data_IF_873295837567
#
_entry.id   IF_873295837567
#
_cell.length_a   1.000
_cell.length_b   1.000
_cell.length_c   1.000
_cell.angle_alpha   90.00
_cell.angle_beta   90.00
_cell.angle_gamma   90.00
#
_symmetry.space_group_name_H-M   'P 1'
#
loop_
_entity.id
_entity.type
_entity.pdbx_description
1 polymer ?
#
# COMPACT_ATOMS: atom_id res chain seq x y z
N UNK A 1 27.75 1.34 -7.03
CA UNK A 1 26.58 2.12 -6.84
C UNK A 1 25.76 1.52 -6.92
N UNK A 2 25.36 -0.04 -7.13
CA UNK A 2 23.68 -0.34 -6.47
C UNK A 2 23.96 -1.05 -4.82
N UNK A 3 24.98 -0.81 -4.44
CA UNK A 3 25.01 -0.89 -2.52
C UNK A 3 24.57 0.24 -1.93
N UNK A 4 25.23 1.58 -2.50
CA UNK A 4 24.14 2.90 -1.92
C UNK A 4 23.37 2.67 -2.08
N UNK A 5 22.51 2.95 -3.71
CA UNK A 5 21.41 2.70 -3.48
C UNK A 5 20.32 1.88 -2.71
N UNK A 6 20.48 0.32 -2.29
CA UNK A 6 19.59 -0.29 -1.93
C UNK A 6 19.71 0.55 -0.47
N UNK A 7 20.92 0.59 0.24
CA UNK A 7 20.89 1.50 2.08
C UNK A 7 19.93 2.19 1.69
N UNK A 8 20.19 3.02 0.62
CA UNK A 8 18.76 4.23 0.60
C UNK A 8 17.77 3.56 0.57
N UNK A 9 17.24 2.87 -0.39
CA UNK A 9 16.07 2.22 -0.18
C UNK A 9 15.64 1.32 0.98
N UNK A 10 16.35 0.94 2.22
CA UNK A 10 16.86 0.24 3.11
C UNK A 10 15.75 1.21 4.68
N UNK A 11 17.36 2.16 4.59
CA UNK A 11 16.42 3.60 5.03
C UNK A 11 15.56 4.38 4.69
N UNK A 12 15.03 4.72 3.30
CA UNK A 12 13.63 5.07 3.09
C UNK A 12 12.75 4.11 3.29
N UNK A 13 12.40 2.71 3.34
CA UNK A 13 11.61 1.97 3.82
C UNK A 13 11.08 2.16 5.48
N UNK A 14 12.08 1.66 6.55
CA UNK A 14 12.67 1.81 7.89
C UNK A 14 11.79 3.49 8.15
N UNK A 15 12.06 4.45 7.40
CA UNK A 15 11.69 5.92 7.93
C UNK A 15 10.74 6.17 7.28
N UNK A 16 10.06 5.44 6.73
CA UNK A 16 8.59 5.79 6.00
C UNK A 16 7.58 4.92 7.07
N UNK A 17 8.06 3.75 7.82
CA UNK A 17 7.17 3.09 8.94
C UNK A 17 7.43 3.96 10.45
N UNK A 18 8.51 5.09 10.17
CA UNK A 18 8.62 5.61 11.96
C UNK A 18 8.14 7.09 11.49
N UNK A 19 8.11 8.19 10.20
CA UNK A 19 7.74 9.43 9.78
C UNK A 19 7.11 9.96 10.85
N UNK A 20 5.60 9.08 10.99
CA UNK A 20 4.47 9.73 11.60
C UNK A 20 4.54 9.45 12.89
N UNK A 21 5.29 8.57 13.45
CA UNK A 21 5.16 8.90 14.84
C UNK A 21 5.97 9.75 15.39
N UNK A 22 7.45 10.22 15.02
CA UNK A 22 8.16 10.79 14.94
C UNK A 22 7.83 12.14 14.83
N UNK A 23 6.91 12.68 14.03
CA UNK A 23 6.21 13.74 13.67
C UNK A 23 5.10 13.97 14.89
N UNK A 24 4.20 13.25 15.14
CA UNK A 24 3.03 12.98 16.37
C UNK A 24 3.66 13.42 17.87
N UNK A 25 5.34 12.98 18.40
CA UNK A 25 5.47 13.12 19.10
C UNK A 25 6.43 14.92 19.48
N UNK A 26 7.22 14.96 17.94
CA UNK A 26 7.68 15.99 18.34
C UNK A 26 6.96 17.39 17.41
N UNK A 27 6.33 17.39 16.67
CA UNK A 27 5.71 18.33 15.81
C UNK A 27 6.91 19.09 14.99
N UNK A 28 7.90 18.06 14.66
CA UNK A 28 8.89 18.71 13.57
C UNK A 28 9.12 18.43 12.02
N UNK A 29 7.90 19.50 11.39
CA UNK A 29 7.72 19.22 9.87
C UNK A 29 8.53 18.93 8.97
N UNK A 30 10.05 18.64 9.59
CA UNK A 30 11.47 18.74 8.74
C UNK A 30 11.45 17.36 8.62
N UNK A 31 10.83 16.60 9.55
CA UNK A 31 10.89 15.08 9.51
C UNK A 31 10.15 14.49 8.15
N UNK A 32 9.36 15.53 7.97
CA UNK A 32 8.64 14.56 6.68
C UNK A 32 9.12 14.59 5.40
N UNK A 33 10.93 15.51 5.51
CA UNK A 33 10.96 15.53 4.10
C UNK A 33 12.15 14.62 3.95
N UNK A 34 12.72 14.33 5.16
CA UNK A 34 14.03 12.60 5.20
C UNK A 34 13.17 11.78 3.96
N UNK A 35 12.15 11.54 3.70
CA UNK A 35 12.24 10.41 2.65
C UNK A 35 12.33 11.09 1.72
N UNK A 36 11.91 11.98 1.27
CA UNK A 36 12.38 12.59 -0.09
C UNK A 36 13.72 12.71 -0.31
N UNK A 37 14.81 13.41 0.71
CA UNK A 37 15.69 13.38 0.40
C UNK A 37 16.57 12.31 0.25
N UNK A 38 16.16 11.38 0.97
CA UNK A 38 16.51 9.81 0.91
C UNK A 38 16.24 9.18 -0.65
N UNK A 39 15.17 9.37 -1.21
CA UNK A 39 14.43 9.32 -2.54
C UNK A 39 15.33 10.03 -3.90
N UNK A 40 15.81 11.21 -3.11
CA UNK A 40 16.90 12.49 -4.15
C UNK A 40 17.64 11.86 -4.33
N UNK A 41 18.47 11.19 -2.80
CA UNK A 41 19.70 10.90 -3.01
C UNK A 41 19.80 9.76 -3.94
N UNK A 42 18.86 8.47 -3.66
CA UNK A 42 18.75 7.50 -4.30
C UNK A 42 19.06 7.64 -5.84
N UNK A 43 18.12 8.61 -6.19
CA UNK A 43 17.82 8.88 -7.86
C UNK A 43 18.97 9.35 -8.01
N UNK A 44 19.48 10.82 -7.55
CA UNK A 44 21.22 11.07 -7.96
C UNK A 44 21.83 10.08 -8.04
N UNK A 45 22.51 9.04 -7.12
CA UNK A 45 23.22 7.55 -7.45
C UNK A 45 22.74 6.84 -8.48
N UNK A 46 22.10 6.55 -8.69
CA UNK A 46 21.05 5.66 -9.69
C UNK A 46 21.49 6.63 -11.46
N UNK A 47 21.10 7.88 -11.03
CA UNK A 47 21.65 8.54 -12.62
C UNK A 47 23.02 8.67 -12.81
N UNK A 48 23.67 9.06 -11.88
CA UNK A 48 25.34 8.78 -11.85
C UNK A 48 25.81 7.18 -12.27
N UNK A 49 25.32 6.19 -11.62
CA UNK A 49 25.48 5.17 -12.01
C UNK A 49 25.42 4.71 -13.62
N UNK A 50 24.30 5.03 -14.21
CA UNK A 50 23.60 5.50 -15.55
C UNK A 50 24.32 5.86 -16.64
N UNK A 51 25.06 6.84 -16.05
CA UNK A 51 25.40 8.17 -17.21
C UNK A 51 27.02 7.44 -16.78
N UNK A 52 27.74 7.04 -16.01
CA UNK A 52 29.06 6.37 -16.34
C UNK A 52 29.15 5.07 -17.05
N UNK A 53 27.81 4.06 -16.85
CA UNK A 53 27.53 3.17 -17.93
C UNK A 53 27.12 3.68 -19.24
N UNK A 54 27.23 4.43 -19.62
CA UNK A 54 26.51 5.34 -20.79
C UNK A 54 25.10 4.53 -21.04
N UNK A 55 24.60 3.95 -20.48
CA UNK A 55 23.18 3.49 -20.77
C UNK A 55 22.04 3.36 -18.70
N UNK A 56 20.85 3.73 -19.36
CA UNK A 56 19.70 3.47 -17.97
C UNK A 56 19.73 2.01 -18.01
N UNK A 57 20.07 1.88 -16.67
CA UNK A 57 19.82 0.70 -16.43
C UNK A 57 18.82 -0.12 -15.69
N UNK A 58 17.59 0.14 -16.66
CA UNK A 58 16.46 -0.57 -16.81
C UNK A 58 16.70 -2.31 -16.38
N UNK A 59 16.81 -3.43 -15.80
CA UNK A 59 17.09 -4.37 -15.63
C UNK A 59 16.30 -5.11 -15.87
N UNK A 60 14.68 -4.56 -15.34
CA UNK A 60 13.18 -5.18 -16.19
C UNK A 60 12.22 -4.64 -16.43
N UNK A 61 12.66 -4.24 -18.12
CA UNK A 61 11.49 -2.86 -18.83
C UNK A 61 10.13 -4.02 -18.84
N UNK A 62 9.09 -3.49 -18.43
CA UNK A 62 8.04 -4.20 -18.44
C UNK A 62 6.72 -3.38 -18.27
N UNK A 63 5.64 -3.51 -19.18
CA UNK A 63 4.61 -3.16 -19.40
C UNK A 63 4.01 -2.06 -18.21
N UNK A 64 3.83 -2.55 -16.67
CA UNK A 64 3.34 -1.56 -15.91
C UNK A 64 4.47 -0.51 -15.47
N UNK A 65 5.58 -0.92 -15.31
CA UNK A 65 6.24 0.02 -15.28
C UNK A 65 6.23 1.37 -16.54
N UNK A 66 6.30 0.82 -17.51
CA UNK A 66 5.72 2.13 -18.65
C UNK A 66 4.07 2.61 -18.38
N UNK A 67 3.65 2.11 -18.19
CA UNK A 67 2.37 2.56 -17.76
C UNK A 67 2.26 3.33 -16.53
N UNK A 68 2.94 3.30 -15.86
CA UNK A 68 2.91 4.23 -14.40
C UNK A 68 3.98 5.17 -14.94
N UNK A 69 4.70 5.48 -15.06
CA UNK A 69 5.45 6.42 -16.46
C UNK A 69 4.70 7.29 -16.96
N UNK A 70 3.92 6.82 -18.19
CA UNK A 70 2.74 7.74 -19.02
C UNK A 70 1.88 8.28 -17.87
N UNK A 71 1.57 7.87 -16.96
CA UNK A 71 0.84 8.29 -15.60
C UNK A 71 1.44 9.45 -15.23
N UNK A 72 2.89 9.13 -14.63
CA UNK A 72 3.26 10.21 -14.04
C UNK A 72 3.33 11.51 -14.93
N UNK A 73 4.30 11.25 -16.53
CA UNK A 73 4.11 12.20 -17.40
C UNK A 73 2.73 13.00 -17.62
N UNK A 74 1.70 12.43 -17.94
CA UNK A 74 0.25 12.73 -18.12
C UNK A 74 0.09 13.86 -16.88
N UNK A 75 0.38 13.09 -15.68
CA UNK A 75 -0.65 14.30 -14.86
C UNK A 75 0.67 15.59 -14.23
N UNK A 76 1.74 15.45 -14.81
CA UNK A 76 2.57 16.61 -14.66
C UNK A 76 2.67 17.65 -15.84
N UNK A 77 1.90 17.18 -17.09
CA UNK A 77 1.56 17.72 -18.08
C UNK A 77 0.30 18.08 -17.93
N UNK A 78 -0.21 17.10 -16.68
CA UNK A 78 -2.04 18.36 -16.72
C UNK A 78 -1.92 19.74 -16.05
N UNK A 79 -0.86 20.07 -15.21
CA UNK A 79 -0.55 21.22 -14.87
C UNK A 79 -0.70 21.82 -15.82
N UNK A 80 -0.42 22.19 -17.09
CA UNK A 80 -0.14 23.33 -17.90
C UNK A 80 -2.11 23.60 -18.48
N UNK A 81 -3.42 22.93 -18.60
CA UNK A 81 -4.23 22.97 -18.62
C UNK A 81 -5.57 23.19 -17.49
N UNK A 82 -4.78 23.49 -15.90
CA UNK A 82 -5.36 23.59 -15.00
C UNK A 82 -5.61 24.82 -14.46
N UNK A 83 -6.28 25.02 -13.41
CA UNK A 83 -6.57 25.71 -12.24
C UNK A 83 -4.79 26.86 -12.26
N UNK A 84 -4.12 27.33 -12.12
CA UNK A 84 -2.80 27.55 -11.40
C UNK A 84 -2.76 27.54 -9.80
N UNK A 85 -2.95 26.25 -9.27
CA UNK A 85 -2.69 25.98 -8.43
C UNK A 85 -1.10 25.99 -8.16
N UNK A 86 0.38 26.42 -7.89
CA UNK A 86 1.36 25.91 -7.99
C UNK A 86 1.63 25.56 -6.24
N UNK A 87 0.89 25.35 -5.53
CA UNK A 87 1.41 25.00 -4.25
C UNK A 87 0.37 23.11 -4.25
N UNK A 88 -0.44 23.15 -4.77
CA UNK A 88 -1.64 22.25 -5.00
C UNK A 88 -0.46 21.01 -5.93
N UNK A 89 0.12 21.62 -6.84
CA UNK A 89 1.05 20.94 -8.19
C UNK A 89 2.04 20.47 -7.37
N UNK A 90 2.99 21.27 -6.57
CA UNK A 90 4.22 21.15 -5.61
C UNK A 90 3.85 19.77 -5.00
N UNK A 91 2.78 19.79 -3.95
CA UNK A 91 2.16 19.03 -2.92
C UNK A 91 2.23 17.56 -3.53
N UNK A 92 1.24 17.52 -4.52
CA UNK A 92 0.35 16.45 -5.29
C UNK A 92 1.61 15.68 -6.30
N UNK A 93 2.38 16.61 -7.18
CA UNK A 93 3.68 15.98 -8.02
C UNK A 93 4.41 15.41 -6.70
N UNK A 94 4.75 16.06 -5.95
CA UNK A 94 6.12 15.56 -4.89
C UNK A 94 5.71 14.02 -4.32
N UNK A 95 4.46 13.42 -4.25
CA UNK A 95 4.02 12.47 -4.07
C UNK A 95 3.67 11.19 -5.13
N UNK A 96 3.32 11.89 -5.96
CA UNK A 96 3.31 10.71 -7.49
C UNK A 96 4.68 10.23 -7.67
N UNK A 97 5.57 11.90 -8.12
CA UNK A 97 6.72 11.51 -8.58
C UNK A 97 7.67 10.56 -7.57
N UNK A 98 7.57 10.91 -6.44
CA UNK A 98 8.20 9.63 -5.09
C UNK A 98 7.86 8.25 -5.31
N UNK A 99 6.60 8.04 -5.22
CA UNK A 99 5.86 6.51 -5.45
C UNK A 99 6.35 5.90 -6.53
N UNK A 100 6.57 7.06 -7.99
CA UNK A 100 6.97 6.70 -8.92
C UNK A 100 8.61 6.33 -9.02
N UNK A 101 9.73 6.95 -8.41
CA UNK A 101 10.93 6.99 -7.96
C UNK A 101 11.11 5.55 -7.15
N UNK A 102 10.07 5.25 -6.02
CA UNK A 102 10.41 4.17 -4.79
C UNK A 102 9.99 3.20 -6.02
N UNK A 103 9.33 2.72 -6.67
CA UNK A 103 8.26 2.06 -7.63
C UNK A 103 9.86 1.27 -8.47
N UNK A 104 10.42 2.69 -9.33
CA UNK A 104 11.55 2.10 -9.96
C UNK A 104 12.73 1.82 -9.07
N UNK A 105 13.58 2.36 -8.39
CA UNK A 105 14.48 2.16 -7.82
C UNK A 105 14.03 0.54 -6.95
N UNK A 106 13.53 0.71 -6.80
CA UNK A 106 13.11 -1.19 -6.13
C UNK A 106 12.58 -2.24 -6.85
N UNK A 107 12.43 -1.67 -8.38
CA UNK A 107 12.34 -2.52 -9.48
C UNK A 107 13.30 -3.05 -9.84
N UNK A 108 14.67 -1.68 -9.89
CA UNK A 108 15.79 -2.05 -10.75
C UNK A 108 16.85 -2.28 -10.04
N UNK A 109 17.19 -2.43 -8.70
CA UNK A 109 18.05 -2.05 -8.09
C UNK A 109 17.78 -2.88 -6.91
N UNK A 110 16.83 -3.57 -6.38
CA UNK A 110 16.53 -4.35 -4.75
C UNK A 110 17.27 -5.89 -5.50
N UNK A 111 18.46 -6.52 -4.56
CA UNK A 111 19.04 -7.20 -4.44
C UNK A 111 18.10 -8.14 -3.31
N UNK A 112 18.63 -9.47 -3.90
CA UNK A 112 18.53 -10.52 -2.58
C UNK A 112 18.59 -10.23 -1.44
N UNK A 113 19.58 -9.69 -0.89
CA UNK A 113 20.63 -9.48 0.52
C UNK A 113 19.53 -8.25 1.02
N UNK A 114 19.07 -7.29 0.69
CA UNK A 114 18.37 -6.29 1.00
C UNK A 114 16.82 -6.49 1.10
N UNK A 115 16.65 -7.41 0.00
CA UNK A 115 15.39 -8.08 0.13
C UNK A 115 14.52 -8.86 1.40
N UNK A 116 15.80 -9.70 1.45
CA UNK A 116 15.49 -10.58 2.54
C UNK A 116 15.48 -9.66 4.06
N UNK A 117 16.69 -9.00 4.11
CA UNK A 117 16.90 -7.78 5.41
C UNK A 117 15.38 -7.02 5.40
N UNK A 118 14.77 -6.35 4.35
CA UNK A 118 14.01 -5.36 4.60
C UNK A 118 12.45 -6.43 4.80
N UNK A 119 12.65 -7.66 4.94
CA UNK A 119 11.18 -8.80 5.01
C UNK A 119 11.34 -8.68 6.42
N UNK A 120 12.93 -9.17 7.03
CA UNK A 120 13.49 -9.40 8.77
C UNK A 120 12.94 -8.38 9.15
N UNK A 121 13.17 -6.84 8.49
CA UNK A 121 12.54 -5.29 9.51
C UNK A 121 11.09 -5.70 9.77
N UNK A 122 10.06 -5.95 8.26
CA UNK A 122 8.95 -5.40 8.68
C UNK A 122 8.36 -6.41 8.85
N UNK A 123 8.66 -7.92 9.39
CA UNK A 123 8.45 -8.66 10.26
C UNK A 123 8.78 -8.19 11.71
N UNK A 124 9.70 -7.98 12.16
CA UNK A 124 9.97 -7.44 13.35
C UNK A 124 9.25 -6.12 13.90
N UNK A 125 8.99 -4.98 12.48
CA UNK A 125 8.35 -3.56 13.22
C UNK A 125 6.87 -4.25 13.52
N UNK A 126 6.38 -5.14 12.95
CA UNK A 126 4.72 -5.27 13.16
C UNK A 126 4.66 -5.80 14.65
N UNK A 127 5.63 -6.55 15.42
CA UNK A 127 5.75 -7.08 16.22
C UNK A 127 6.15 -5.46 17.52
N UNK A 128 6.64 -4.94 17.12
CA UNK A 128 6.84 -3.69 17.62
C UNK A 128 5.76 -2.16 17.69
N UNK A 129 4.55 -2.78 16.32
CA UNK A 129 3.87 -2.04 16.15
C UNK A 129 2.68 -2.58 16.70
N UNK A 130 2.68 -3.50 17.28
CA UNK A 130 2.04 -4.11 18.02
C UNK A 130 1.51 -3.78 19.79
N UNK A 131 2.53 -3.77 20.61
CA UNK A 131 3.21 -3.12 21.50
C UNK A 131 2.87 -1.18 21.76
N UNK A 132 2.83 -1.03 20.19
CA UNK A 132 2.89 0.28 20.84
C UNK A 132 1.21 0.63 20.38
N UNK A 133 0.20 -0.39 19.44
CA UNK A 133 -0.95 0.02 19.67
C UNK A 133 -1.45 -0.04 21.23
N UNK A 134 -1.12 -1.33 21.41
CA UNK A 134 -1.58 -1.52 23.23
C UNK A 134 -1.60 -0.69 24.17
N UNK A 135 0.14 0.11 24.02
CA UNK A 135 0.57 1.15 24.80
C UNK A 135 -0.10 2.50 24.75
N UNK A 136 -0.95 2.73 23.39
CA UNK A 136 -1.82 4.25 22.37
C UNK A 136 -3.24 3.35 23.42
N UNK A 137 -3.75 2.31 23.07
CA UNK A 137 -5.01 2.18 23.28
C UNK A 137 -4.90 2.05 25.23
N UNK A 138 -4.40 0.81 25.70
CA UNK A 138 -4.38 0.81 27.31
C UNK A 138 -3.82 2.09 27.94
N UNK A 139 -2.52 2.74 27.41
CA UNK A 139 -1.70 3.39 28.52
C UNK A 139 -2.34 5.16 28.22
N UNK A 140 -2.43 4.84 26.78
CA UNK A 140 -2.45 6.59 26.50
C UNK A 140 -4.30 6.99 26.46
N UNK A 141 -4.71 5.58 26.69
CA UNK A 141 -6.48 6.20 26.05
C UNK A 141 -6.72 6.39 24.74
N UNK A 142 -6.03 6.48 23.67
CA UNK A 142 -6.36 7.06 22.71
C UNK A 142 -7.60 6.38 22.03
N UNK A 143 -8.50 7.00 21.26
CA UNK A 143 -9.62 6.29 20.40
C UNK A 143 -9.50 6.03 19.33
N UNK A 144 -9.79 4.61 18.82
CA UNK A 144 -9.24 3.99 18.04
C UNK A 144 -9.08 4.30 16.73
N UNK A 145 -9.40 5.57 15.88
CA UNK A 145 -8.67 5.64 15.10
C UNK A 145 -7.54 6.93 14.99
N UNK A 146 -7.43 6.97 16.13
CA UNK A 146 -6.11 7.66 16.54
C UNK A 146 -5.11 6.56 17.19
N UNK A 147 -5.05 5.17 17.32
CA UNK A 147 -4.63 4.29 17.61
C UNK A 147 -4.26 3.42 16.27
N UNK A 148 -2.61 3.79 15.88
CA UNK A 148 -2.10 3.89 14.56
C UNK A 148 -0.45 2.89 14.48
N UNK A 149 -0.01 2.41 16.17
CA UNK A 149 0.84 1.95 16.18
C UNK A 149 2.48 3.01 15.50
N UNK A 150 3.33 2.20 15.15
CA UNK A 150 4.32 2.82 14.45
C UNK A 150 3.90 3.97 13.52
N UNK A 151 2.77 4.31 13.01
CA UNK A 151 2.53 5.52 12.16
C UNK A 151 1.50 6.46 12.97
N UNK A 152 1.90 6.64 14.29
CA UNK A 152 1.71 8.02 15.09
C UNK A 152 0.33 8.06 15.76
N UNK A 153 -0.30 8.82 15.52
CA UNK A 153 -1.85 9.47 16.17
C UNK A 153 -2.60 10.56 15.57
N UNK A 154 -2.39 9.91 14.34
CA UNK A 154 -3.28 10.90 13.47
C UNK A 154 -4.37 10.07 13.02
N UNK A 155 -5.52 10.43 12.20
CA UNK A 155 -6.93 9.62 12.04
C UNK A 155 -6.64 9.46 10.59
N UNK A 156 -5.41 10.10 10.16
CA UNK A 156 -4.71 9.70 8.38
C UNK A 156 -3.93 8.53 8.54
N UNK A 157 -3.74 8.06 9.68
CA UNK A 157 -2.24 6.56 9.64
C UNK A 157 -3.27 5.40 9.48
N UNK A 158 -4.36 5.73 10.12
CA UNK A 158 -5.25 4.49 10.51
C UNK A 158 -5.09 3.49 9.19
N UNK A 159 -5.59 4.17 7.89
CA UNK A 159 -5.67 4.08 6.08
C UNK A 159 -3.95 3.04 5.96
N UNK A 160 -3.02 4.04 6.19
CA UNK A 160 -1.81 2.90 5.86
C UNK A 160 -1.19 1.87 7.18
N UNK A 161 -1.61 1.59 7.95
CA UNK A 161 -1.47 1.13 8.99
C UNK A 161 -2.44 -0.10 8.92
N UNK A 162 -3.73 0.06 8.33
CA UNK A 162 -4.21 -1.35 7.74
C UNK A 162 -3.75 -1.54 6.96
N UNK A 163 -3.26 -1.41 5.30
CA UNK A 163 -2.72 -1.56 4.18
C UNK A 163 -1.64 -2.00 4.50
N UNK A 164 -0.62 -2.31 5.52
CA UNK A 164 0.76 -2.89 6.00
C UNK A 164 -0.09 -3.79 6.89
N UNK A 165 -0.52 -4.22 7.95
CA UNK A 165 -0.87 -5.34 8.09
C UNK A 165 -1.68 -6.44 7.14
N UNK A 166 -2.44 -5.82 5.88
CA UNK A 166 -2.86 -6.75 5.02
C UNK A 166 -1.67 -6.85 4.20
N UNK A 167 -0.49 -6.17 3.46
CA UNK A 167 0.18 -6.38 3.41
C UNK A 167 1.00 -7.64 3.62
N UNK A 168 1.42 -7.13 5.05
CA UNK A 168 2.37 -8.43 5.97
C UNK A 168 1.63 -9.77 5.81
N UNK A 169 0.16 -9.79 5.97
CA UNK A 169 -0.87 -10.94 6.18
C UNK A 169 -0.83 -11.32 4.51
N UNK A 170 -1.21 -10.62 3.98
CA UNK A 170 -0.78 -11.51 2.33
C UNK A 170 0.56 -12.21 1.92
N UNK A 171 1.67 -11.46 1.96
CA UNK A 171 2.70 -11.92 2.26
C UNK A 171 3.37 -13.26 3.26
N UNK A 172 2.77 -13.20 4.63
CA UNK A 172 2.92 -14.32 5.00
C UNK A 172 1.91 -15.56 5.14
N UNK A 173 0.67 -15.12 4.45
CA UNK A 173 -0.27 -16.45 3.81
C UNK A 173 0.61 -16.93 2.57
N UNK A 174 0.72 -16.23 2.09
CA UNK A 174 1.50 -16.58 0.07
C UNK A 174 3.12 -17.09 0.69
N UNK A 175 3.69 -17.00 1.35
CA UNK A 175 4.70 -17.38 1.92
C UNK A 175 5.05 -18.88 2.57
N UNK A 176 3.59 -19.12 3.54
CA UNK A 176 3.35 -20.17 4.19
C UNK A 176 2.87 -21.61 3.16
N UNK A 177 1.99 -20.70 2.33
CA UNK A 177 2.04 -22.03 1.56
C UNK A 177 2.79 -22.35 0.16
N UNK A 178 3.81 -21.64 0.19
CA UNK A 178 4.78 -21.60 -1.14
C UNK A 178 5.98 -22.15 0.13
N UNK A 179 5.71 -22.51 1.26
CA UNK A 179 6.95 -23.21 2.04
C UNK A 179 8.03 -22.15 2.33
N UNK A 180 7.93 -21.19 1.98
CA UNK A 180 9.33 -20.37 3.00
C UNK A 180 8.93 -19.97 4.05
N UNK A 181 8.07 -20.12 4.70
CA UNK A 181 7.77 -19.61 5.82
C UNK A 181 7.57 -20.81 7.01
N UNK A 182 7.30 -21.35 7.94
CA UNK A 182 6.92 -22.24 9.13
C UNK A 182 5.32 -21.74 9.64
N UNK A 183 4.50 -22.11 9.77
CA UNK A 183 3.48 -22.12 10.33
C UNK A 183 3.62 -21.30 11.36
N UNK A 184 4.69 -21.27 12.60
CA UNK A 184 4.10 -20.75 13.65
C UNK A 184 4.55 -19.06 13.44
N UNK A 185 6.13 -18.75 12.19
CA UNK A 185 6.42 -17.66 12.26
C UNK A 185 5.00 -16.81 11.09
N UNK A 186 4.04 -17.68 10.16
CA UNK A 186 3.05 -16.84 9.51
C UNK A 186 1.22 -16.88 10.31
N UNK A 187 1.43 -17.58 10.84
CA UNK A 187 0.50 -17.88 12.08
C UNK A 187 0.45 -16.11 12.72
N UNK A 188 1.86 -16.22 13.60
CA UNK A 188 1.63 -15.37 14.68
C UNK A 188 1.52 -13.71 13.90
N UNK A 189 2.19 -13.62 12.86
CA UNK A 189 2.44 -12.37 12.16
C UNK A 189 0.92 -11.84 11.86
N UNK A 190 0.04 -13.06 11.52
CA UNK A 190 -1.61 -12.95 10.91
C UNK A 190 -2.25 -12.94 11.84
N UNK A 191 -1.85 -13.20 13.03
CA UNK A 191 -2.57 -12.70 14.30
C UNK A 191 -2.99 -11.28 14.97
N UNK A 192 -1.26 -10.85 15.25
CA UNK A 192 -0.92 -9.28 15.54
C UNK A 192 -1.43 -8.66 14.25
N UNK A 193 -1.68 -8.84 13.25
CA UNK A 193 -1.99 -7.92 12.03
C UNK A 193 -3.70 -7.81 12.65
N UNK A 194 -4.15 -8.58 12.92
CA UNK A 194 -5.92 -9.05 12.90
C UNK A 194 -5.62 -8.51 14.59
N UNK A 195 -5.57 -8.28 15.54
CA UNK A 195 -5.39 -7.78 16.26
C UNK A 195 -5.32 -6.06 16.68
N UNK A 196 -4.49 -6.00 16.06
CA UNK A 196 -3.72 -4.33 15.22
C UNK A 196 -5.15 -3.58 14.92
N UNK A 197 -5.17 -4.99 13.75
CA UNK A 197 -6.64 -3.68 12.82
C UNK A 197 -8.09 -3.98 13.88
N UNK A 198 -8.73 -4.86 14.93
CA UNK A 198 -8.90 -5.13 15.74
C UNK A 198 -9.35 -3.52 17.04
N UNK A 199 -7.96 -3.46 17.19
CA UNK A 199 -7.78 -2.13 18.56
C UNK A 199 -8.40 -1.17 17.73
N UNK A 200 -7.82 -1.13 16.19
CA UNK A 200 -7.53 0.21 15.64
C UNK A 200 -9.05 0.24 14.88
N UNK A 201 -9.90 -0.60 14.81
CA UNK A 201 -11.63 -0.52 14.50
C UNK A 201 -11.49 -0.44 12.58
N UNK A 202 -10.05 -0.58 12.19
CA UNK A 202 -9.94 -1.39 10.80
C UNK A 202 -10.80 -2.12 10.40
N UNK A 203 -11.91 -1.91 10.40
CA UNK A 203 -13.15 -2.85 9.55
C UNK A 203 -12.61 -3.40 8.52
N UNK A 204 -12.24 -2.38 7.24
CA UNK A 204 -12.14 -2.96 6.13
C UNK A 204 -11.09 -3.63 5.57
N UNK A 205 -10.26 -3.69 6.68
CA UNK A 205 -9.13 -5.24 6.54
C UNK A 205 -9.18 -6.20 6.74
N UNK A 206 -10.34 -6.74 7.58
CA UNK A 206 -10.97 -7.89 7.51
C UNK A 206 -11.72 -8.61 6.46
N UNK A 207 -12.76 -7.47 5.71
CA UNK A 207 -13.36 -7.63 4.70
C UNK A 207 -12.33 -8.16 3.17
N UNK A 208 -10.95 -7.00 3.06
CA UNK A 208 -10.71 -7.43 2.01
C UNK A 208 -9.17 -8.23 2.25
N UNK A 209 -8.86 -8.52 3.55
CA UNK A 209 -8.08 -9.96 3.71
C UNK A 209 -9.08 -11.57 3.68
N UNK A 210 -10.11 -11.17 3.59
CA UNK A 210 -10.79 -12.52 3.41
C UNK A 210 -11.11 -12.79 1.28
N UNK A 211 -11.41 -11.60 0.94
CA UNK A 211 -11.51 -11.36 -0.67
C UNK A 211 -9.85 -11.93 -1.32
N UNK A 212 -8.75 -11.29 -0.57
CA UNK A 212 -7.10 -11.78 -0.83
C UNK A 212 -6.95 -13.46 -0.36
N UNK A 213 -7.33 -13.88 0.55
CA UNK A 213 -7.49 -15.59 0.65
C UNK A 213 -7.78 -15.98 -0.32
N UNK A 214 -9.41 -15.62 -0.70
CA UNK A 214 -9.72 -16.60 -1.67
C UNK A 214 -9.03 -15.93 -3.01
N UNK A 215 -8.61 -15.07 -3.06
CA UNK A 215 -7.68 -15.42 -4.58
C UNK A 215 -6.51 -15.68 -4.30
N UNK A 216 -5.74 -15.67 -3.24
CA UNK A 216 -4.65 -15.97 -3.23
C UNK A 216 -5.35 -18.20 -3.39
N UNK A 217 -6.04 -18.83 -2.72
CA UNK A 217 -6.04 -20.11 -3.05
C UNK A 217 -6.52 -20.44 -4.43
N UNK A 218 -7.42 -19.19 -5.44
CA UNK A 218 -7.46 -19.60 -6.92
C UNK A 218 -6.35 -19.51 -7.98
N UNK A 219 -5.62 -18.81 -7.58
CA UNK A 219 -4.40 -17.92 -8.59
C UNK A 219 -2.87 -18.74 -7.60
N UNK A 220 -3.38 -19.52 -6.79
CA UNK A 220 -1.78 -20.51 -6.08
C UNK A 220 -2.05 -21.82 -7.39
N UNK A 221 -0.81 -21.65 -7.43
CA UNK A 221 -0.05 -22.99 -8.64
C UNK A 221 0.36 -23.50 -7.72
N UNK A 222 0.12 -24.56 -6.92
CA UNK A 222 0.93 -25.56 -6.05
C UNK A 222 0.42 -27.34 -6.24
N UNK A 223 1.30 -28.24 -6.12
CA UNK A 223 0.79 -29.51 -6.43
C UNK A 223 -0.17 -30.33 -4.91
N UNK A 224 -0.50 -31.52 -5.14
CA UNK A 224 -1.68 -31.70 -3.74
C UNK A 224 -0.64 -31.86 -2.76
N UNK A 225 0.34 -31.66 -2.08
CA UNK A 225 0.86 -32.00 -0.97
C UNK A 225 0.04 -30.24 -0.39
N UNK A 226 -0.18 -29.29 -0.80
CA UNK A 226 -0.20 -28.30 -0.39
C UNK A 226 -1.83 -28.35 -0.01
N UNK A 227 -2.81 -28.85 -0.31
CA UNK A 227 -3.95 -29.07 0.02
C UNK A 227 -4.41 -28.93 1.31
N UNK A 228 -3.69 -29.90 2.43
CA UNK A 228 -3.38 -30.18 4.02
C UNK A 228 -3.14 -28.71 4.25
N UNK A 229 -2.14 -28.00 3.62
CA UNK A 229 -1.50 -26.75 3.96
C UNK A 229 -3.11 -25.76 4.13
N UNK A 230 -3.49 -25.54 3.21
CA UNK A 230 -4.53 -24.73 2.35
C UNK A 230 -5.95 -24.91 3.78
N UNK A 231 -6.27 -25.98 3.71
CA UNK A 231 -6.62 -26.65 5.07
C UNK A 231 -6.74 -26.08 6.37
N UNK A 232 -5.22 -26.11 6.71
CA UNK A 232 -4.85 -25.98 7.85
C UNK A 232 -4.78 -24.68 7.87
N UNK A 233 -4.26 -23.79 6.87
CA UNK A 233 -4.47 -22.20 6.49
C UNK A 233 -6.12 -21.32 6.92
N UNK A 234 -6.73 -22.34 6.16
CA UNK A 234 -7.67 -21.78 6.45
C UNK A 234 -8.40 -22.04 7.61
N UNK A 235 -8.55 -22.82 8.37
CA UNK A 235 -8.48 -23.37 9.48
C UNK A 235 -7.70 -22.29 10.87
N UNK A 236 -6.66 -21.98 10.65
CA UNK A 236 -5.76 -21.14 11.25
C UNK A 236 -6.59 -19.50 11.30
N UNK A 237 -6.61 -18.75 10.11
CA UNK A 237 -7.50 -18.14 9.93
C UNK A 237 -8.76 -18.11 10.72
N UNK A 238 -9.57 -18.69 10.03
CA UNK A 238 -11.11 -19.10 11.07
C UNK A 238 -10.93 -18.79 12.36
N UNK A 239 -9.80 -19.71 12.90
CA UNK A 239 -9.75 -19.01 14.77
C UNK A 239 -9.16 -18.11 14.72
N UNK A 240 -8.45 -17.45 13.99
CA UNK A 240 -8.16 -15.99 14.33
C UNK A 240 -9.23 -14.81 14.24
N UNK A 241 -9.83 -15.08 12.80
CA UNK A 241 -11.43 -14.18 13.24
C UNK A 241 -12.15 -14.54 14.35
N UNK A 242 -12.43 -15.62 15.23
CA UNK A 242 -12.85 -16.02 15.89
C UNK A 242 -12.22 -15.33 17.36
N UNK A 243 -11.16 -15.41 17.54
CA UNK A 243 -10.22 -14.93 18.30
C UNK A 243 -10.17 -12.97 18.40
N UNK A 244 -10.27 -12.92 16.79
CA UNK A 244 -10.31 -11.35 16.74
C UNK A 244 -12.06 -10.33 17.20
N UNK A 245 -12.88 -11.10 16.59
CA UNK A 245 -13.68 -11.33 16.94
C UNK A 245 -14.35 -11.37 18.41
N UNK A 246 -14.11 -12.10 19.47
CA UNK A 246 -14.06 -11.80 20.94
C UNK A 246 -13.29 -11.07 21.83
N UNK A 247 -12.18 -10.78 20.75
CA UNK A 247 -11.52 -9.45 21.66
C UNK A 247 -12.06 -8.47 21.47
N UNK A 248 -13.05 -7.89 20.19
CA UNK A 248 -13.82 -7.05 19.90
C UNK A 248 -15.25 -6.91 20.57
N UNK A 249 -15.60 -7.84 21.11
CA UNK A 249 -16.58 -8.49 21.52
C UNK A 249 -16.18 -7.98 23.59
N UNK A 250 -15.45 -8.13 23.73
CA UNK A 250 -14.45 -7.96 25.35
C UNK A 250 -14.30 -6.52 25.10
N UNK A 251 -13.60 -5.82 24.45
CA UNK A 251 -13.12 -4.47 24.38
C UNK A 251 -14.07 -3.58 24.03
N UNK A 252 -14.87 -4.00 23.14
CA UNK A 252 -16.23 -2.69 22.57
C UNK A 252 -17.54 -3.15 22.51
N UNK A 253 -18.04 -3.46 23.85
CA UNK A 253 -19.59 -4.67 23.34
C UNK A 253 -20.18 -3.67 22.86
N UNK A 254 -20.35 -2.30 22.91
CA UNK A 254 -21.34 -1.42 22.31
C UNK A 254 -21.36 -1.17 20.62
N UNK A 255 -19.89 -1.89 20.07
CA UNK A 255 -19.81 -1.23 18.92
C UNK A 255 -19.69 -2.04 18.18
N UNK A 256 -20.43 -3.76 18.79
CA UNK A 256 -20.24 -4.66 17.42
C UNK A 256 -21.35 -4.54 16.50
N UNK A 257 -22.51 -4.24 16.58
CA UNK A 257 -23.44 -3.89 15.95
C UNK A 257 -23.58 -2.93 14.81
N UNK A 258 -22.65 -1.97 15.17
CA UNK A 258 -22.34 -0.60 14.35
C UNK A 258 -20.66 -1.34 13.90
N UNK A 259 -19.70 -2.31 13.73
CA UNK A 259 -19.17 -3.00 13.32
C UNK A 259 -19.27 -3.63 12.12
N UNK A 260 -20.39 -4.59 12.18
CA UNK A 260 -21.06 -5.17 10.94
C UNK A 260 -21.93 -4.51 10.53
N UNK A 261 -22.04 -3.31 10.38
CA UNK A 261 -23.40 -2.62 9.58
C UNK A 261 -22.73 -1.91 8.24
N UNK A 262 -22.82 -3.11 7.26
CA UNK A 262 -21.97 -2.53 6.20
C UNK A 262 -22.32 -0.98 5.65
N UNK A 263 -23.73 -1.05 5.28
CA UNK A 263 -24.35 0.23 5.04
C UNK A 263 -23.99 1.52 5.88
N UNK A 264 -24.37 0.98 6.95
CA UNK A 264 -23.89 2.43 7.65
C UNK A 264 -22.21 3.01 7.68
N UNK A 265 -21.23 2.01 7.44
CA UNK A 265 -19.97 2.21 7.45
C UNK A 265 -19.85 2.96 6.33
N UNK A 266 -20.57 2.38 5.17
CA UNK A 266 -20.21 2.99 3.91
C UNK A 266 -20.85 4.48 3.52
N UNK A 267 -22.12 4.68 4.21
CA UNK A 267 -23.11 5.99 4.74
C UNK A 267 -22.61 7.13 5.32
N UNK A 268 -21.42 6.38 6.20
CA UNK A 268 -20.98 7.61 7.22
C UNK A 268 -20.59 8.32 6.84
N UNK A 269 -19.65 8.93 5.87
CA UNK A 269 -18.92 9.97 5.27
C UNK A 269 -19.52 10.61 4.16
N UNK A 270 -21.02 10.19 3.59
CA UNK A 270 -21.91 10.98 2.95
C UNK A 270 -22.13 12.29 3.05
N UNK A 271 -21.53 13.23 2.82
CA UNK A 271 -22.83 14.44 3.22
C UNK A 271 -22.54 15.23 2.05
N UNK A 272 -23.33 16.53 1.87
CA UNK A 272 -23.88 17.05 0.65
C UNK A 272 -22.85 17.89 0.33
N UNK A 273 -21.94 18.75 1.43
CA UNK A 273 -20.78 19.63 1.62
C UNK A 273 -19.63 18.85 1.00
N UNK A 274 -19.30 17.91 1.34
CA UNK A 274 -18.50 16.41 1.12
C UNK A 274 -18.23 15.51 -0.08
N UNK A 275 -17.35 14.69 -0.57
CA UNK A 275 -17.50 14.13 -1.34
C UNK A 275 -16.97 12.69 -0.05
N UNK A 276 -18.10 12.05 -0.05
CA UNK A 276 -17.61 10.38 0.81
C UNK A 276 -17.44 9.15 -0.06
N UNK A 277 -17.71 8.04 0.80
CA UNK A 277 -16.68 6.86 -0.02
C UNK A 277 -18.03 6.24 -1.25
N UNK A 278 -19.24 6.31 -1.26
CA UNK A 278 -19.96 6.37 -2.04
C UNK A 278 -20.69 7.62 -2.80
N UNK A 279 -20.29 8.60 -2.53
CA UNK A 279 -20.48 9.73 -3.27
C UNK A 279 -19.62 10.39 -4.34
N UNK A 280 -18.29 9.78 -3.87
CA UNK A 280 -17.12 11.07 -4.93
C UNK A 280 -17.74 10.96 -6.55
N UNK A 281 -18.15 10.15 -6.80
CA UNK A 281 -18.01 10.40 -8.44
C UNK A 281 -19.42 11.60 -8.81
N UNK A 282 -20.67 11.24 -8.12
CA UNK A 282 -21.63 12.11 -8.31
C UNK A 282 -21.48 13.72 -7.70
N UNK A 283 -20.68 13.67 -6.34
CA UNK A 283 -19.89 14.62 -5.90
C UNK A 283 -19.25 15.45 -7.00
N UNK A 284 -18.46 14.75 -7.46
CA UNK A 284 -17.18 15.41 -8.22
C UNK A 284 -17.80 15.96 -9.61
N UNK A 285 -18.86 15.31 -10.43
CA UNK A 285 -19.56 15.59 -11.33
C UNK A 285 -20.51 16.91 -10.61
N UNK A 286 -21.36 17.17 -9.94
CA UNK A 286 -22.08 18.18 -9.56
C UNK A 286 -20.96 19.57 -9.58
N UNK A 287 -19.85 18.89 -8.60
CA UNK A 287 -19.58 20.62 -8.24
C UNK A 287 -18.06 21.07 -8.67
N UNK A 288 -17.90 19.89 -9.62
CA UNK A 288 -16.02 20.16 -10.09
C UNK A 288 -16.43 19.59 -11.80
N UNK A 289 -17.38 19.19 -12.38
CA UNK A 289 -17.25 18.84 -13.85
C UNK A 289 -18.87 18.94 -14.74
N UNK A 290 -19.92 19.69 -13.82
CA UNK A 290 -21.05 20.44 -14.08
C UNK A 290 -21.20 21.04 -15.41
N UNK A 291 -21.60 19.90 -16.71
CA UNK A 291 -22.08 20.33 -18.21
C UNK A 291 -20.18 20.66 -18.75
N UNK A 292 -19.06 20.47 -18.06
CA UNK A 292 -17.73 20.77 -18.43
C UNK A 292 -16.93 19.02 -19.02
N UNK A 293 -17.69 18.29 -20.11
CA UNK A 293 -17.06 17.42 -20.27
C UNK A 293 -15.47 16.73 -20.41
N UNK A 294 -14.99 17.84 -21.11
CA UNK A 294 -13.59 17.95 -21.49
C UNK A 294 -12.43 17.94 -19.94
N UNK A 295 -13.18 18.83 -19.05
CA UNK A 295 -12.58 18.57 -17.81
C UNK A 295 -12.98 17.30 -17.35
N UNK A 296 -13.49 16.42 -17.59
CA UNK A 296 -14.19 14.97 -16.78
C UNK A 296 -13.51 14.15 -17.34
N UNK A 297 -13.17 14.56 -19.49
CA UNK A 297 -11.95 13.52 -19.49
C UNK A 297 -10.62 13.61 -19.05
N UNK A 298 -10.19 14.98 -19.22
CA UNK A 298 -8.46 15.19 -19.35
C UNK A 298 -8.72 15.76 -17.34
N UNK A 299 -9.24 16.11 -16.61
CA UNK A 299 -8.82 16.74 -15.56
C UNK A 299 -9.18 18.11 -15.45
N UNK A 300 -9.00 18.88 -14.22
CA UNK A 300 -8.70 20.20 -13.89
C UNK A 300 -7.44 20.75 -13.76
N UNK A 301 -6.91 19.94 -14.02
CA UNK A 301 -5.07 19.86 -14.08
C UNK A 301 -3.88 19.31 -12.09
N UNK A 302 -3.05 18.84 -12.31
CA UNK A 302 -2.75 18.41 -10.70
C UNK A 302 -2.30 19.49 -9.67
N UNK A 303 -3.35 19.26 -8.57
CA UNK A 303 -3.46 19.86 -7.67
C UNK A 303 -4.38 21.07 -8.00
N UNK A 304 -4.85 20.89 -8.36
CA UNK A 304 -6.03 22.16 -8.76
C UNK A 304 -7.48 22.19 -7.74
N UNK A 305 -7.29 20.72 -8.06
CA UNK A 305 -8.11 21.06 -6.55
C UNK A 305 -7.99 19.43 -5.27
N UNK A 306 -8.29 20.72 -4.01
CA UNK A 306 -8.35 20.00 -2.66
C UNK A 306 -9.55 20.28 -1.67
N UNK A 307 -10.21 18.70 -2.02
CA UNK A 307 -11.20 18.82 -1.00
C UNK A 307 -10.89 17.81 -0.06
N UNK A 308 -10.91 18.10 1.29
CA UNK A 308 -11.34 17.24 2.43
C UNK A 308 -11.91 16.02 2.25
N UNK A 309 -11.69 15.05 2.10
CA UNK A 309 -12.19 13.92 1.98
C UNK A 309 -12.74 13.23 0.92
N UNK A 310 -11.57 13.44 -0.02
CA UNK A 310 -12.04 12.88 -1.28
C UNK A 310 -10.38 11.57 -0.90
N UNK A 311 -11.48 10.38 -1.50
CA UNK A 311 -10.76 9.15 -1.94
C UNK A 311 -9.55 9.14 -3.01
N UNK A 312 -8.41 8.67 -3.47
CA UNK A 312 -7.58 8.51 -4.21
C UNK A 312 -8.25 8.17 -5.72
N UNK A 313 -9.29 7.80 -5.32
CA UNK A 313 -10.22 7.95 -6.68
C UNK A 313 -10.64 9.26 -7.82
N UNK A 314 -11.06 9.65 -6.52
CA UNK A 314 -11.57 11.56 -6.66
C UNK A 314 -10.74 12.06 -7.18
N UNK A 315 -9.53 12.67 -6.27
CA UNK A 315 -8.33 12.83 -6.41
C UNK A 315 -7.75 12.92 -7.92
N UNK A 316 -8.07 11.36 -8.27
CA UNK A 316 -7.20 11.38 -9.46
C UNK A 316 -8.22 11.95 -11.21
N UNK A 317 -9.30 11.76 -10.71
CA UNK A 317 -10.31 12.22 -11.16
C UNK A 317 -10.60 13.60 -11.56
N UNK A 318 -10.48 14.55 -10.53
CA UNK A 318 -9.86 15.74 -10.28
C UNK A 318 -8.60 16.50 -11.07
N UNK A 319 -7.31 16.11 -11.16
CA UNK A 319 -6.06 15.86 -11.35
C UNK A 319 -6.26 15.74 -12.80
N UNK A 320 -6.35 14.84 -13.37
CA UNK A 320 -6.50 14.12 -14.71
C UNK A 320 -7.60 13.34 -14.87
N UNK A 321 -8.59 13.39 -14.66
CA UNK A 321 -10.04 13.22 -15.37
C UNK A 321 -10.02 11.83 -15.63
N UNK A 322 -10.71 10.97 -16.49
CA UNK A 322 -10.89 9.52 -16.49
C UNK A 322 -9.81 9.01 -17.62
N UNK A 323 -8.84 10.12 -18.05
CA UNK A 323 -7.44 9.28 -18.87
C UNK A 323 -6.97 9.01 -17.04
N UNK A 324 -6.63 9.78 -16.14
CA UNK A 324 -5.81 9.50 -15.33
C UNK A 324 -6.41 7.99 -14.78
N UNK A 325 -7.68 7.80 -14.45
CA UNK A 325 -7.99 6.58 -13.71
C UNK A 325 -7.58 5.37 -14.46
N UNK A 326 -8.14 5.31 -15.59
CA UNK A 326 -7.87 4.77 -16.40
C UNK A 326 -6.28 4.29 -16.66
N UNK A 327 -5.45 5.27 -16.72
CA UNK A 327 -3.85 5.00 -16.61
C UNK A 327 -3.73 4.01 -15.55
N UNK A 328 -4.07 4.70 -13.99
CA UNK A 328 -3.76 3.85 -12.73
C UNK A 328 -4.18 2.62 -12.54
N UNK A 329 -5.55 2.35 -13.13
CA UNK A 329 -5.82 0.95 -13.12
C UNK A 329 -5.31 -0.12 -14.18
N UNK A 330 -5.10 0.45 -15.49
CA UNK A 330 -4.21 -0.45 -16.29
C UNK A 330 -2.87 -0.57 -15.90
N UNK A 331 -2.15 0.16 -14.91
CA UNK A 331 -1.15 0.11 -14.14
C UNK A 331 -1.26 -1.24 -13.26
N UNK A 332 -1.94 -0.86 -12.29
CA UNK A 332 -2.36 -1.83 -10.64
C UNK A 332 -3.07 -3.52 -11.67
N UNK A 333 -3.75 -3.61 -12.91
CA UNK A 333 -4.16 -4.51 -13.68
C UNK A 333 -2.92 -5.06 -14.51
N UNK A 334 -2.36 -4.59 -14.68
CA UNK A 334 -0.65 -5.17 -15.44
C UNK A 334 -0.29 -5.95 -14.77
N UNK A 335 -0.03 -5.80 -12.68
CA UNK A 335 0.85 -6.01 -12.07
C UNK A 335 0.21 -7.65 -11.45
N UNK A 336 -1.72 -7.04 -11.37
CA UNK A 336 -2.38 -8.50 -11.01
C UNK A 336 -2.40 -9.39 -12.38
N UNK A 337 -2.40 -9.18 -13.43
CA UNK A 337 -2.37 -9.99 -14.33
C UNK A 337 -0.87 -10.84 -14.50
N UNK A 338 -0.22 -9.85 -14.55
CA UNK A 338 1.11 -10.64 -14.39
C UNK A 338 1.77 -11.81 -13.25
N UNK A 339 1.08 -11.48 -12.44
CA UNK A 339 1.47 -12.32 -11.21
C UNK A 339 0.36 -13.92 -10.96
N UNK A 340 -0.68 -13.38 -11.82
CA UNK A 340 -1.65 -14.35 -11.71
C UNK A 340 -1.41 -16.01 -12.88
N UNK A 341 -1.29 -14.69 -13.94
CA UNK A 341 -1.23 -15.59 -15.69
C UNK A 341 0.72 -16.30 -15.98
N UNK A 342 1.29 -15.55 -15.26
CA UNK A 342 2.83 -15.92 -15.52
C UNK A 342 3.19 -17.32 -14.78
N UNK A 343 3.86 -18.56 -15.52
CA UNK A 343 3.73 -19.78 -15.58
C UNK A 343 5.28 -19.89 -14.95
N UNK A 344 6.59 -18.76 -14.81
CA UNK A 344 7.77 -19.05 -14.34
C UNK A 344 7.91 -19.50 -12.94
N UNK A 345 8.58 -20.32 -12.64
CA UNK A 345 9.26 -20.74 -11.44
C UNK A 345 9.86 -20.29 -10.54
N UNK A 346 10.26 -19.38 -11.18
CA UNK A 346 11.31 -18.01 -10.52
C UNK A 346 10.37 -17.37 -10.20
N UNK A 347 10.17 -16.76 -8.55
CA UNK A 347 9.72 -15.53 -8.12
C UNK A 347 8.47 -15.85 -8.10
N UNK A 348 7.61 -16.57 -8.51
CA UNK A 348 6.20 -17.17 -8.68
C UNK A 348 5.53 -16.39 -7.05
N UNK A 349 5.78 -17.19 -5.63
CA UNK A 349 5.36 -16.23 -4.48
C UNK A 349 5.41 -14.90 -4.23
N UNK A 350 6.55 -14.38 -4.75
CA UNK A 350 6.38 -12.59 -4.57
C UNK A 350 5.94 -12.29 -5.49
N UNK A 351 5.29 -12.53 -7.37
CA UNK A 351 4.48 -11.96 -8.15
C UNK A 351 3.11 -12.15 -7.41
N UNK A 352 2.96 -13.33 -6.91
CA UNK A 352 1.66 -13.89 -6.22
C UNK A 352 1.17 -12.87 -5.50
N UNK A 353 1.84 -12.51 -4.65
CA UNK A 353 1.83 -11.34 -3.08
C UNK A 353 1.41 -9.72 -4.37
N UNK A 354 2.27 -9.08 -5.26
CA UNK A 354 2.36 -8.36 -5.82
C UNK A 354 0.80 -8.30 -6.71
N UNK A 355 0.55 -9.07 -6.98
CA UNK A 355 -0.80 -9.83 -7.74
C UNK A 355 -1.62 -9.23 -7.11
N UNK A 356 -1.96 -10.14 -5.32
CA UNK A 356 -3.17 -9.19 -4.80
C UNK A 356 -2.77 -8.29 -4.07
N UNK A 357 -1.88 -7.99 -3.50
CA UNK A 357 -1.42 -6.34 -3.10
C UNK A 357 -2.15 -5.46 -4.33
N UNK A 358 -1.60 -5.40 -5.37
CA UNK A 358 -2.70 -4.71 -6.93
C UNK A 358 -4.21 -4.56 -6.52
N UNK A 359 -4.51 -6.12 -6.72
CA UNK A 359 -6.10 -6.21 -6.27
C UNK A 359 -6.39 -4.77 -5.15
N UNK A 360 -5.79 -5.41 -3.82
CA UNK A 360 -6.02 -4.72 -2.71
C UNK A 360 -6.31 -2.67 -3.09
N UNK A 361 -5.01 -2.60 -3.51
CA UNK A 361 -4.94 -0.94 -3.67
C UNK A 361 -6.37 -0.60 -4.78
N UNK A 362 -6.47 -1.52 -5.62
CA UNK A 362 -7.44 -1.33 -6.64
C UNK A 362 -8.33 -0.81 -6.14
N UNK A 363 -9.23 -1.65 -4.94
CA UNK A 363 -10.15 -1.27 -3.98
C UNK A 363 -9.83 -0.19 -2.96
N UNK A 364 -8.72 -0.51 -2.65
CA UNK A 364 -8.65 0.88 -1.59
C UNK A 364 -8.81 2.54 -2.18
N UNK A 365 -8.11 2.25 -3.69
CA UNK A 365 -8.20 3.39 -4.31
C UNK A 365 -9.40 3.47 -3.97
N UNK A 366 -10.73 3.32 -4.37
CA UNK A 366 -12.50 3.67 -4.00
C UNK A 366 -13.19 4.06 -2.75
N UNK A 367 -12.52 3.29 -1.97
CA UNK A 367 -13.68 2.84 -0.35
C UNK A 367 -12.50 3.41 0.77
N UNK A 368 -11.59 3.63 0.79
CA UNK A 368 -10.46 3.47 2.19
C UNK A 368 -9.50 4.47 2.09
N UNK A 369 -8.54 4.86 1.06
CA UNK A 369 -7.04 5.06 0.83
C UNK A 369 -6.86 6.01 0.23
N UNK A 370 -6.00 6.92 0.16
CA UNK A 370 -5.15 7.74 -0.59
C UNK A 370 -3.99 7.11 -0.45
N UNK A 371 -3.61 6.78 -1.94
CA UNK A 371 -2.75 6.16 -2.56
C UNK A 371 -0.97 6.70 -2.82
N UNK A 372 -1.26 8.71 -2.90
CA UNK A 372 -0.63 8.84 -3.31
C UNK A 372 -0.07 10.29 -2.25
N UNK A 373 0.41 9.67 -0.97
CA UNK A 373 0.29 10.38 0.21
C UNK A 373 2.04 10.22 0.69
N UNK A 374 2.95 11.13 1.85
CA UNK A 374 4.29 10.46 2.46
C UNK A 374 4.32 8.82 2.92
N UNK A 375 3.23 8.37 3.52
CA UNK A 375 2.96 7.15 3.96
C UNK A 375 3.19 5.83 3.14
N UNK A 376 2.65 6.38 2.10
CA UNK A 376 2.27 5.34 0.55
C UNK A 376 3.41 4.89 -0.11
N UNK A 377 4.72 5.87 0.38
CA UNK A 377 6.05 4.74 -0.18
C UNK A 377 5.81 3.30 -0.06
N UNK A 378 5.44 2.80 1.02
CA UNK A 378 5.25 1.04 1.81
C UNK A 378 4.50 0.56 0.20
N UNK A 379 3.49 1.07 0.12
CA UNK A 379 2.38 0.61 -0.96
C UNK A 379 3.26 0.12 -2.35
N UNK A 380 4.12 1.42 -2.68
CA UNK A 380 4.47 1.19 -3.88
C UNK A 380 5.97 0.21 -3.81
N UNK A 381 6.84 0.46 -2.78
CA UNK A 381 7.75 -0.78 -2.52
C UNK A 381 7.44 -2.12 -2.44
N UNK A 382 5.86 -2.33 -1.87
CA UNK A 382 5.18 -4.05 -1.79
C UNK A 382 5.01 -3.90 -3.59
N UNK A 383 4.29 -2.97 -4.52
CA UNK A 383 3.91 -3.36 -5.85
C UNK A 383 5.06 -3.81 -6.62
N UNK A 384 6.56 -3.30 -5.96
CA UNK A 384 7.77 -3.62 -6.99
C UNK A 384 8.58 -5.08 -6.61
N UNK A 385 8.39 -5.52 -5.33
CA UNK A 385 8.92 -6.42 -5.19
C UNK A 385 9.08 -7.70 -6.10
N UNK A 386 7.66 -7.63 -6.67
CA UNK A 386 7.67 -9.36 -7.37
C UNK A 386 7.92 -8.92 -9.06
N UNK A 387 8.62 -7.82 -9.12
CA UNK A 387 9.09 -7.61 -10.26
C UNK A 387 10.57 -7.12 -10.01
N UNK A 388 11.03 -6.98 -9.36
CA UNK A 388 12.13 -6.67 -8.88
C UNK A 388 14.03 -7.66 -9.36
N UNK A 389 14.94 -6.84 -9.48
CA UNK A 389 16.04 -7.66 -10.48
C UNK A 389 16.78 -8.53 -9.32
N UNK A 390 16.05 -8.60 -8.20
CA UNK A 390 16.55 -10.22 -7.04
C UNK A 390 16.50 -11.39 -8.15
N UNK A 391 17.71 -12.12 -7.87
CA UNK A 391 17.27 -13.31 -8.37
C UNK A 391 16.88 -14.32 -7.12
N UNK A 392 15.52 -14.84 -7.40
CA UNK A 392 15.41 -15.95 -6.51
C UNK A 392 16.80 -16.88 -5.81
N UNK A 393 17.33 -16.57 -4.72
CA UNK A 393 18.30 -17.36 -4.41
C UNK A 393 17.38 -18.69 -3.94
N UNK A 394 18.17 -19.97 -4.74
CA UNK A 394 17.46 -21.54 -4.47
C UNK A 394 17.69 -21.24 -2.98
N UNK A 395 16.82 -21.15 -1.85
CA UNK A 395 17.14 -21.34 -0.57
C UNK A 395 17.56 -23.05 -0.46
N UNK A 396 18.70 -23.08 0.01
CA UNK A 396 19.39 -24.09 -0.24
C UNK A 396 18.76 -24.83 1.18
N UNK A 397 17.92 -25.81 0.71
CA UNK A 397 17.73 -26.85 1.71
C UNK A 397 18.72 -27.23 2.21
N UNK A 398 18.63 -26.69 3.43
CA UNK A 398 19.33 -27.36 4.70
C UNK A 398 18.53 -28.33 5.13
N UNK A 399 18.66 -29.80 4.67
CA UNK A 399 18.39 -30.90 5.21
C UNK A 399 18.13 -30.92 6.98
#
# INVERSE_FOLDING_TARGET
MTKYINSCIKLLFIYSLFSELLYSYYSVSLLFTIPDLLLLAAAVIAFVDSYSAGKIRVKNPHISLMLFFILLIFLLISFTWGTLNIYGFVMRGRYILGAFLVYFMTNSYLDDRTFSSLINIAYFMQILNLLLVLHQNIVLHLPPDFTNGIFGFTNYANGIQGFYCLALSVLSTVYYLYGKWGTMKSLILIAISCIICALAEIKIFFVIFIFSIILIFIFQKSETVKKIRIISTAAGISLLFLIAYKLIEIVLPDNLYTFFNVTKALSYENRTEFAGRTNTISFLWDNLFYHDYISAIFGKGLGSYSVNYIYELGKMLADGGFISVILLYSFLLSLFIRGTITRGKNKQSERLIVSIIAFVVMISIIVWNSTFTRSTYLVFFFLAIGNAAYKSTKLIRRD
#
